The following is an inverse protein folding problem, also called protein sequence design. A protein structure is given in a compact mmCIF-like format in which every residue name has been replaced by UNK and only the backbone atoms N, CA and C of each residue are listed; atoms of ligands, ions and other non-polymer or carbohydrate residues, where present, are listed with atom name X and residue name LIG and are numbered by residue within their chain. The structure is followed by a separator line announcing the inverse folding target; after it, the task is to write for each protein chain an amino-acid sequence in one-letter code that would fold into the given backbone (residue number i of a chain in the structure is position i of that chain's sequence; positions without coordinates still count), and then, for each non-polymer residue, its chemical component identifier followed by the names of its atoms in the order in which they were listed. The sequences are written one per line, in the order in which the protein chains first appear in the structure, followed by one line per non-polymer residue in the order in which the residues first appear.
data_IF_901806256125
#
_entry.id   IF_901806256125
#
_cell.length_a   1.000
_cell.length_b   1.000
_cell.length_c   1.000
_cell.angle_alpha   90.00
_cell.angle_beta   90.00
_cell.angle_gamma   90.00
#
_symmetry.space_group_name_H-M   'P 1'
#
loop_
_entity.id
_entity.type
_entity.pdbx_description
1 polymer ?
#
# COMPACT_ATOMS: atom_id res chain seq x y z
N UNK A 1 6.64 -18.87 14.45
CA UNK A 1 6.90 -18.84 12.62
C UNK A 1 5.81 -17.34 12.48
N UNK A 2 7.07 -16.43 11.91
CA UNK A 2 6.42 -15.39 11.57
C UNK A 2 5.33 -16.01 10.38
N UNK A 3 4.41 -14.55 10.36
CA UNK A 3 3.28 -14.57 9.06
C UNK A 3 3.52 -13.12 8.55
N UNK A 4 2.90 -13.15 6.77
CA UNK A 4 3.47 -11.98 6.21
C UNK A 4 1.65 -11.77 5.88
N UNK A 5 1.27 -10.36 5.87
CA UNK A 5 -0.03 -10.32 4.48
C UNK A 5 0.59 -9.53 3.95
N UNK A 6 0.38 -9.42 2.34
CA UNK A 6 0.17 -8.58 0.96
C UNK A 6 -1.14 -7.76 1.22
N UNK A 7 -1.46 -6.63 2.07
CA UNK A 7 -2.09 -5.92 1.74
C UNK A 7 -1.92 -4.93 0.25
N UNK A 8 -3.09 -4.46 -0.66
CA UNK A 8 -2.77 -3.44 -1.96
C UNK A 8 -4.26 -3.00 -1.88
N UNK A 9 -4.15 -1.37 -2.41
CA UNK A 9 -4.80 -0.82 -3.05
C UNK A 9 -4.54 -0.60 -4.66
N UNK A 10 -5.36 -1.25 -5.43
CA UNK A 10 -5.51 -0.89 -6.84
C UNK A 10 -6.09 -0.42 -7.87
N UNK A 11 -6.26 0.85 -8.01
CA UNK A 11 -6.50 1.84 -8.91
C UNK A 11 -7.00 1.27 -10.77
N UNK A 12 -5.66 0.94 -11.06
CA UNK A 12 -5.42 0.21 -12.86
C UNK A 12 -5.21 -0.87 -13.16
N UNK A 13 -4.88 -1.57 -11.95
CA UNK A 13 -4.54 -3.51 -11.79
C UNK A 13 -2.98 -3.05 -11.89
N UNK A 14 -2.39 -2.50 -12.07
CA UNK A 14 -0.77 -2.35 -12.27
C UNK A 14 -0.22 -2.94 -10.51
N UNK A 15 -0.50 -2.41 -9.32
CA UNK A 15 -0.26 -3.05 -8.02
C UNK A 15 -0.86 -3.82 -7.57
N UNK A 16 -2.19 -4.89 -8.30
CA UNK A 16 -2.72 -6.00 -8.29
C UNK A 16 -1.67 -6.79 -8.15
N UNK A 17 -0.95 -6.78 -10.02
CA UNK A 17 -0.51 -7.74 -10.58
C UNK A 17 1.24 -7.61 -9.50
N UNK A 18 1.67 -6.65 -9.26
CA UNK A 18 3.20 -6.27 -8.54
C UNK A 18 2.35 -7.60 -7.13
N UNK A 19 1.65 -7.54 -6.46
CA UNK A 19 1.18 -7.66 -4.90
C UNK A 19 1.10 -9.08 -4.80
N UNK A 20 0.27 -9.84 -6.01
CA UNK A 20 -0.19 -11.11 -6.69
C UNK A 20 1.78 -11.77 -6.51
N UNK A 21 2.36 -11.26 -7.09
CA UNK A 21 4.03 -12.05 -7.36
C UNK A 21 4.77 -11.74 -6.07
N UNK A 22 4.21 -10.84 -5.39
CA UNK A 22 5.14 -10.13 -4.13
C UNK A 22 4.47 -11.44 -3.13
N UNK A 23 3.06 -11.81 -3.03
CA UNK A 23 2.84 -12.10 -1.75
C UNK A 23 3.31 -14.06 -2.56
N UNK A 24 2.95 -14.35 -3.73
CA UNK A 24 3.86 -15.75 -4.35
C UNK A 24 4.97 -16.09 -3.46
N UNK A 25 6.11 -15.08 -3.61
CA UNK A 25 7.56 -15.10 -3.52
C UNK A 25 7.86 -15.09 -2.07
N UNK A 26 6.50 -14.30 -1.25
CA UNK A 26 7.03 -14.53 0.24
C UNK A 26 5.93 -15.19 1.14
N UNK A 27 5.68 -16.02 0.22
CA UNK A 27 4.57 -16.93 1.36
C UNK A 27 3.70 -16.75 1.71
N UNK A 28 3.14 -15.31 1.44
CA UNK A 28 1.89 -14.16 1.83
C UNK A 28 0.92 -14.56 1.61
N UNK A 29 0.15 -14.50 3.10
CA UNK A 29 -1.50 -14.21 2.57
C UNK A 29 -1.82 -12.77 1.65
N UNK A 30 -2.41 -12.74 1.10
CA UNK A 30 -2.90 -11.49 -0.03
C UNK A 30 -4.22 -10.88 0.25
N UNK A 31 -4.14 -9.81 0.96
CA UNK A 31 -5.35 -9.28 1.11
C UNK A 31 -6.01 -7.69 0.14
N UNK A 32 -6.68 -7.50 -0.21
CA UNK A 32 -7.14 -6.01 -1.03
C UNK A 32 -7.63 -5.42 -0.39
N UNK A 33 -7.38 -3.98 -0.60
CA UNK A 33 -7.79 -2.48 0.35
C UNK A 33 -9.03 -2.25 -0.83
N UNK A 34 -9.98 -2.51 -0.47
CA UNK A 34 -11.23 -2.10 -1.61
C UNK A 34 -12.20 -1.09 -1.10
N UNK A 35 -11.73 0.07 -1.46
CA UNK A 35 -12.79 1.17 -1.27
C UNK A 35 -14.47 0.87 -1.17
N UNK A 36 -14.71 1.78 -0.43
CA UNK A 36 -16.28 1.33 -0.59
C UNK A 36 -17.36 2.37 -1.88
N UNK A 37 -16.22 2.84 -2.47
CA UNK A 37 -16.89 3.79 -3.50
C UNK A 37 -15.17 3.66 -4.60
N UNK A 38 -15.25 2.67 -5.42
CA UNK A 38 -14.74 2.14 -6.73
C UNK A 38 -14.18 3.39 -7.23
N UNK A 39 -13.15 3.88 -7.71
CA UNK A 39 -12.65 4.77 -8.87
C UNK A 39 -12.63 4.27 -10.14
N UNK A 40 -13.54 5.23 -10.87
CA UNK A 40 -14.10 5.47 -12.17
C UNK A 40 -12.36 5.99 -12.78
N UNK A 41 -12.79 5.67 -14.39
CA UNK A 41 -11.24 6.66 -15.16
C UNK A 41 -11.55 8.31 -14.76
N UNK A 42 -12.91 8.87 -14.24
CA UNK A 42 -12.82 10.65 -14.59
C UNK A 42 -12.17 10.89 -12.92
N UNK A 43 -12.13 9.94 -11.59
CA UNK A 43 -11.38 9.97 -10.57
C UNK A 43 -10.37 10.01 -10.44
N UNK A 44 -9.96 9.07 -11.75
CA UNK A 44 -8.74 9.31 -11.29
C UNK A 44 -7.37 10.05 -12.64
N UNK A 45 -8.43 11.45 -13.19
CA UNK A 45 -8.30 11.83 -14.36
C UNK A 45 -7.38 12.69 -12.85
N UNK A 46 -5.61 12.77 -13.01
CA UNK A 46 -5.00 14.01 -12.11
C UNK A 46 -4.63 15.17 -12.88
N UNK A 47 -4.96 14.95 -14.01
CA UNK A 47 -5.35 16.45 -14.64
C UNK A 47 -6.17 17.79 -14.65
N UNK A 48 -7.02 17.01 -14.23
CA UNK A 48 -8.35 17.40 -13.55
C UNK A 48 -8.32 17.90 -12.03
N UNK A 49 -7.97 19.15 -11.33
CA UNK A 49 -8.57 19.94 -10.61
C UNK A 49 -9.72 19.59 -9.43
N UNK A 50 -10.42 19.11 -9.85
CA UNK A 50 -11.64 18.84 -9.50
C UNK A 50 -11.77 17.05 -9.40
N UNK A 51 -10.82 16.55 -9.91
CA UNK A 51 -11.11 14.73 -9.66
C UNK A 51 -11.17 14.63 -8.61
N UNK A 52 -11.73 13.34 -8.35
CA UNK A 52 -11.55 12.63 -6.98
C UNK A 52 -9.89 12.47 -6.47
N UNK A 53 -9.21 11.74 -6.85
CA UNK A 53 -7.88 11.83 -7.03
C UNK A 53 -7.22 12.68 -6.15
N UNK A 54 -7.62 14.08 -6.94
CA UNK A 54 -6.63 15.30 -6.99
C UNK A 54 -7.55 15.70 -6.11
N UNK A 55 -8.74 15.88 -5.35
CA UNK A 55 -9.49 16.28 -3.96
C UNK A 55 -8.21 15.08 -2.96
N UNK A 56 -8.56 13.37 -3.31
CA UNK A 56 -7.62 13.20 -2.14
C UNK A 56 -6.27 13.35 -1.15
N UNK A 57 -6.05 14.12 -2.68
CA UNK A 57 -3.87 14.86 -2.26
C UNK A 57 -4.37 15.58 -0.16
N UNK A 58 -5.29 15.69 -0.21
CA UNK A 58 -5.26 16.85 1.08
C UNK A 58 -4.55 15.41 2.37
N UNK A 59 -3.68 15.37 3.20
CA UNK A 59 -3.36 14.55 4.13
C UNK A 59 -4.23 14.23 4.75
N UNK A 60 -5.02 14.45 5.33
CA UNK A 60 -6.44 15.06 6.21
C UNK A 60 -7.44 14.00 5.68
N UNK A 61 -7.74 14.05 3.89
CA UNK A 61 -8.78 13.07 3.61
C UNK A 61 -8.70 11.68 3.79
N UNK A 62 -9.65 10.99 4.31
CA UNK A 62 -9.83 9.27 4.55
C UNK A 62 -10.66 8.34 3.82
N UNK A 63 -10.20 8.19 2.58
CA UNK A 63 -11.64 7.79 1.83
C UNK A 63 -11.89 6.27 2.80
N UNK A 64 -13.33 5.83 2.36
CA UNK A 64 -13.74 4.65 3.44
C UNK A 64 -13.35 3.47 3.14
N UNK A 65 -13.11 2.02 3.60
CA UNK A 65 -12.74 1.09 3.17
C UNK A 65 -14.09 0.09 3.18
N UNK A 66 -14.63 -0.88 2.24
CA UNK A 66 -15.47 -1.73 2.21
C UNK A 66 -14.85 -3.09 3.08
N UNK A 67 -13.72 -3.53 2.70
CA UNK A 67 -12.87 -4.43 3.35
C UNK A 67 -11.94 -4.51 4.38
N UNK A 68 -12.68 -5.74 5.26
CA UNK A 68 -11.85 -5.70 6.30
C UNK A 68 -10.94 -7.00 6.89
N UNK A 69 -9.56 -6.88 6.90
CA UNK A 69 -8.91 -8.01 7.43
C UNK A 69 -9.17 -8.38 9.08
N UNK A 70 -10.06 -9.32 9.51
CA UNK A 70 -10.81 -9.59 10.59
C UNK A 70 -9.25 -10.33 11.31
N UNK A 71 -8.51 -11.22 10.96
CA UNK A 71 -6.99 -11.77 11.54
C UNK A 71 -5.57 -11.02 11.24
N UNK A 72 -5.87 -9.75 11.35
CA UNK A 72 -4.37 -8.46 11.11
C UNK A 72 -3.53 -9.41 12.33
N UNK A 73 -3.91 -9.35 13.27
CA UNK A 73 -3.50 -9.90 14.68
C UNK A 73 -2.22 -11.06 13.94
N UNK A 74 -2.74 -11.79 13.63
CA UNK A 74 -1.92 -13.24 13.44
C UNK A 74 -0.51 -13.29 12.25
N UNK A 75 -0.42 -11.38 11.93
CA UNK A 75 0.59 -11.07 11.24
C UNK A 75 1.11 -10.36 11.99
N UNK A 76 2.92 -10.53 11.37
CA UNK A 76 4.51 -9.79 12.30
C UNK A 76 4.74 -8.73 11.08
N UNK A 77 4.40 -9.62 9.85
CA UNK A 77 4.96 -8.52 8.86
C UNK A 77 3.33 -8.40 7.52
N UNK A 78 3.04 -6.53 7.73
CA UNK A 78 2.59 -6.47 6.59
C UNK A 78 3.48 -5.38 5.31
N UNK A 79 3.63 -6.37 4.10
CA UNK A 79 3.36 -5.27 2.95
C UNK A 79 2.43 -4.64 2.65
N UNK A 80 2.42 -3.21 2.49
CA UNK A 80 1.46 -2.55 1.94
C UNK A 80 1.87 -1.83 0.67
N UNK A 81 1.09 -2.19 -0.28
CA UNK A 81 0.99 -1.79 -1.84
C UNK A 81 0.07 -0.47 -2.01
N UNK A 82 0.41 0.10 -3.41
CA UNK A 82 -0.42 1.09 -3.53
C UNK A 82 0.55 2.06 -4.66
N UNK A 83 -0.67 2.38 -5.98
CA UNK A 83 0.36 3.47 -6.98
C UNK A 83 0.56 4.61 -6.22
N UNK A 84 1.47 5.47 -6.63
CA UNK A 84 2.00 6.57 -5.94
C UNK A 84 1.54 7.72 -6.77
N UNK A 85 0.74 8.64 -5.82
CA UNK A 85 0.32 9.90 -6.86
C UNK A 85 0.59 11.16 -6.08
N UNK A 86 1.41 11.45 -6.69
CA UNK A 86 1.49 13.52 -6.27
C UNK A 86 2.80 12.73 -4.86
N UNK A 87 3.82 11.68 -5.65
CA UNK A 87 4.83 11.69 -4.53
C UNK A 87 4.29 10.80 -3.30
N UNK A 88 3.18 10.33 -2.85
CA UNK A 88 3.10 9.86 -2.14
C UNK A 88 1.68 9.18 -2.50
N UNK A 89 1.40 7.99 -1.19
CA UNK A 89 0.75 6.82 -0.74
C UNK A 89 -0.52 7.83 -0.97
N UNK A 90 -2.08 7.15 -1.69
CA UNK A 90 -3.17 7.63 -1.60
C UNK A 90 -4.06 7.68 -0.19
N UNK A 91 -4.73 8.24 0.27
CA UNK A 91 -4.67 8.29 1.45
C UNK A 91 -5.97 7.39 2.23
N UNK A 92 -6.45 6.64 1.07
CA UNK A 92 -6.64 5.23 1.44
C UNK A 92 -5.90 4.75 2.24
N UNK A 93 -4.81 4.07 2.04
CA UNK A 93 -3.66 3.64 2.92
C UNK A 93 -3.75 4.54 4.12
N UNK A 94 -3.45 5.17 4.69
CA UNK A 94 -3.35 5.86 6.25
C UNK A 94 -4.69 5.15 6.59
N UNK A 95 -5.87 5.57 5.73
CA UNK A 95 -7.47 4.45 6.57
C UNK A 95 -7.27 3.35 6.94
N UNK A 96 -6.30 2.56 5.70
CA UNK A 96 -6.39 1.00 5.96
C UNK A 96 -5.45 1.12 7.32
N UNK A 97 -4.54 1.53 7.41
CA UNK A 97 -3.63 1.60 8.66
C UNK A 97 -3.88 1.96 9.84
N UNK A 98 -5.08 3.14 9.92
CA UNK A 98 -5.63 3.33 11.26
C UNK A 98 -6.44 2.52 11.41
N UNK A 99 -6.74 1.67 10.77
CA UNK A 99 -8.60 0.78 11.12
C UNK A 99 -7.81 -0.27 12.02
N UNK A 100 -6.63 -0.74 12.42
CA UNK A 100 -6.30 -1.73 12.66
C UNK A 100 -4.60 -1.14 14.00
N UNK A 101 -5.05 -2.47 14.87
CA UNK A 101 -3.80 -1.99 15.99
C UNK A 101 -2.23 -2.54 15.42
N UNK A 102 -1.35 -2.17 14.83
CA UNK A 102 -0.79 -2.69 14.28
C UNK A 102 0.94 -2.25 15.11
N UNK A 103 1.01 -1.90 16.27
CA UNK A 103 1.61 -1.93 17.66
C UNK A 103 2.84 -3.16 17.11
N UNK A 104 4.00 -3.11 17.33
CA UNK A 104 5.23 -4.40 16.88
C UNK A 104 5.38 -4.60 15.68
N UNK A 105 4.15 -4.73 14.63
CA UNK A 105 4.71 -5.06 13.54
C UNK A 105 5.48 -4.19 12.57
N UNK A 106 6.35 -5.01 11.42
CA UNK A 106 6.98 -4.50 10.74
C UNK A 106 5.68 -4.22 9.59
N UNK A 107 5.95 -3.01 8.83
CA UNK A 107 4.98 -2.65 7.67
C UNK A 107 6.65 -2.06 6.60
N UNK A 108 6.05 -2.97 5.49
CA UNK A 108 6.96 -2.53 4.32
C UNK A 108 6.28 -1.87 3.45
N UNK A 109 6.04 -0.72 3.21
CA UNK A 109 5.75 -0.18 2.10
C UNK A 109 6.22 -0.87 0.58
N UNK A 110 5.52 -1.25 -0.48
CA UNK A 110 6.08 -1.09 -2.15
C UNK A 110 4.69 -0.21 -2.78
N UNK A 111 5.42 0.31 -3.70
CA UNK A 111 4.23 1.04 -5.11
C UNK A 111 4.78 0.65 -6.38
N UNK A 112 3.68 1.15 -6.92
CA UNK A 112 3.54 1.24 -8.35
C UNK A 112 3.65 2.77 -9.00
N UNK A 113 4.54 3.06 -9.70
CA UNK A 113 5.06 4.76 -10.32
C UNK A 113 4.84 4.47 -11.62
N UNK A 114 4.46 5.80 -12.53
CA UNK A 114 4.92 6.24 -13.98
C UNK A 114 6.05 6.66 -13.95
N UNK A 115 6.78 7.15 -12.76
CA UNK A 115 8.14 7.60 -12.75
C UNK A 115 8.56 8.19 -11.46
N UNK A 116 7.72 8.58 -10.70
CA UNK A 116 7.81 8.73 -9.12
C UNK A 116 8.97 7.23 -8.09
N UNK A 117 9.59 7.82 -7.94
CA UNK A 117 10.31 7.07 -6.28
C UNK A 117 9.26 7.84 -5.47
N UNK A 118 9.88 6.83 -4.27
CA UNK A 118 8.82 6.52 -3.26
C UNK A 118 8.50 7.92 -1.70
N UNK A 119 9.65 8.72 -2.75
CA UNK A 119 9.66 10.78 -2.08
C UNK A 119 9.36 10.57 -0.57
N UNK A 120 8.60 10.82 0.08
CA UNK A 120 7.81 11.49 1.12
C UNK A 120 6.96 10.60 2.12
N UNK A 121 6.25 8.94 0.84
CA UNK A 121 5.22 7.99 1.23
C UNK A 121 5.60 7.23 2.46
N UNK A 122 6.95 7.15 3.10
CA UNK A 122 7.18 6.49 4.75
C UNK A 122 6.66 6.95 5.71
N UNK A 123 7.22 8.69 5.17
CA UNK A 123 6.81 9.72 6.49
C UNK A 123 5.83 9.53 6.99
N UNK A 124 4.76 9.97 5.29
CA UNK A 124 3.10 10.31 5.52
C UNK A 124 2.65 9.24 6.21
N UNK A 125 2.67 7.61 6.00
CA UNK A 125 2.16 6.56 6.51
C UNK A 125 2.44 5.91 8.04
N UNK A 126 3.99 6.75 8.82
CA UNK A 126 3.90 6.34 10.08
C UNK A 126 2.90 7.23 10.49
N UNK A 127 2.47 8.31 10.47
CA UNK A 127 1.48 9.13 11.36
C UNK A 127 0.39 8.00 11.55
N UNK A 128 0.04 7.29 10.72
CA UNK A 128 -1.05 6.27 10.78
C UNK A 128 -0.74 5.04 11.78
N UNK A 129 0.13 4.72 12.07
CA UNK A 129 0.48 3.83 12.55
C UNK A 129 1.95 4.05 13.12
N UNK A 130 1.75 4.81 14.54
CA UNK A 130 3.12 5.44 15.07
C UNK A 130 3.75 3.99 15.78
N UNK A 131 2.91 3.25 16.22
CA UNK A 131 3.38 1.89 17.00
C UNK A 131 4.38 0.64 16.11
N UNK A 132 3.92 0.92 15.06
CA UNK A 132 4.76 0.30 14.01
C UNK A 132 6.36 0.39 13.12
N UNK A 133 7.13 -0.88 12.90
CA UNK A 133 7.94 -0.57 12.73
C UNK A 133 8.16 -0.42 10.82
N UNK A 134 8.82 0.81 10.53
CA UNK A 134 8.20 1.12 8.74
C UNK A 134 9.58 0.89 8.01
N UNK A 135 9.47 0.09 7.27
CA UNK A 135 10.93 -0.26 6.30
C UNK A 135 10.31 1.03 5.12
N UNK A 136 12.37 1.06 4.54
CA UNK A 136 11.92 2.76 3.58
C UNK A 136 11.09 1.71 2.47
N UNK A 137 10.73 1.11 2.29
CA UNK A 137 9.99 0.42 0.75
C UNK A 137 10.86 0.96 -0.25
N UNK A 138 10.43 0.21 -1.58
CA UNK A 138 10.16 0.07 -2.70
C UNK A 138 10.07 0.52 -3.97
N UNK A 139 9.51 0.64 -5.03
CA UNK A 139 9.16 1.06 -6.26
C UNK A 139 9.21 -0.39 -7.08
N UNK A 140 8.25 -1.21 -7.11
CA UNK A 140 8.37 -2.67 -7.70
C UNK A 140 8.23 -3.12 -9.13
N UNK A 141 7.05 -2.08 -9.58
CA UNK A 141 6.44 -2.52 -10.90
C UNK A 141 7.71 -2.35 -11.70
N UNK A 142 7.24 -3.67 -12.95
CA UNK A 142 8.40 -4.15 -13.70
C UNK A 142 9.63 -4.88 -13.18
N UNK A 143 9.40 -4.93 -11.91
CA UNK A 143 10.26 -5.73 -11.31
C UNK A 143 10.43 -7.69 -11.74
N UNK A 144 11.57 -7.74 -11.45
CA UNK A 144 11.72 -9.43 -11.83
C UNK A 144 11.40 -10.18 -10.99
N UNK A 145 11.83 -11.30 -10.54
CA UNK A 145 11.26 -12.21 -9.79
C UNK A 145 12.56 -12.25 -8.95
N UNK A 146 13.56 -12.47 -9.36
CA UNK A 146 14.86 -11.93 -8.40
C UNK A 146 14.92 -10.41 -7.56
N UNK A 147 14.45 -9.52 -8.22
CA UNK A 147 13.84 -8.41 -7.35
C UNK A 147 13.37 -8.72 -6.50
N UNK A 148 12.33 -9.29 -6.72
CA UNK A 148 10.86 -9.59 -5.24
C UNK A 148 11.51 -10.58 -4.28
N UNK A 149 12.47 -11.32 -4.61
CA UNK A 149 13.02 -12.60 -3.77
C UNK A 149 13.82 -11.16 -2.94
N UNK A 150 14.54 -10.66 -3.54
CA UNK A 150 15.97 -9.66 -2.72
C UNK A 150 15.17 -8.39 -2.22
N UNK A 151 13.47 -8.23 -2.47
CA UNK A 151 13.05 -7.42 -1.66
C UNK A 151 12.37 -7.88 -0.06
N UNK A 152 12.06 -9.32 -0.58
CA UNK A 152 11.26 -10.22 0.18
C UNK A 152 12.71 -10.15 1.73
N UNK A 153 13.81 -10.64 1.02
CA UNK A 153 14.87 -11.09 1.72
C UNK A 153 15.48 -10.28 2.57
N UNK A 154 15.79 -8.72 2.16
CA UNK A 154 15.46 -7.46 3.02
C UNK A 154 14.83 -7.07 4.06
N UNK A 155 13.81 -7.56 3.85
CA UNK A 155 13.05 -7.12 4.73
C UNK A 155 11.98 -7.84 5.52
N UNK A 156 12.80 -9.54 5.38
CA UNK A 156 12.50 -10.50 6.45
C UNK A 156 12.36 -10.42 8.13
#
# INVERSE_FOLDING_TARGET
MSKSLVAYFSASGSTRKVAQRLAKVAGADLFEIVPEQPYTAADLDWADRNSRSTRERDPKCRPAVASTCENMADYDTVYVGFPIWWYVAPTIINTFLEAYDLTGKRVVPFATSGGSRMGVTVAALKTSAPGATFAAGDVLNGASDAKLEAFVKANA
#
